data_IF_491789380213
#
_entry.id   IF_491789380213
#
_cell.length_a   1.000
_cell.length_b   1.000
_cell.length_c   1.000
_cell.angle_alpha   90.00
_cell.angle_beta   90.00
_cell.angle_gamma   90.00
#
_symmetry.space_group_name_H-M   'P 1'
#
loop_
_entity.id
_entity.type
_entity.pdbx_description
1 polymer ?
#
# COMPACT_ATOMS: atom_id res chain seq x y z
N UNK A 1 -11.80 -13.12 -4.75
CA UNK A 1 -10.67 -12.49 -5.82
C UNK A 1 -10.21 -11.25 -5.20
N UNK A 2 -10.14 -10.69 -4.02
CA UNK A 2 -9.45 -9.74 -3.47
C UNK A 2 -7.89 -10.19 -2.89
N UNK A 3 -8.26 -11.59 -2.41
CA UNK A 3 -6.55 -12.14 -1.88
C UNK A 3 -5.29 -12.65 -2.66
N UNK A 4 -6.03 -12.52 -3.83
CA UNK A 4 -5.04 -12.98 -4.84
C UNK A 4 -4.10 -11.52 -5.85
N UNK A 5 -5.12 -10.81 -6.03
CA UNK A 5 -4.15 -8.87 -6.19
C UNK A 5 -3.28 -8.69 -5.05
N UNK A 6 -3.81 -8.68 -3.73
CA UNK A 6 -3.20 -8.32 -2.74
C UNK A 6 -1.91 -9.15 -2.64
N UNK A 7 -1.32 -10.19 -2.74
CA UNK A 7 -0.24 -11.03 -2.31
C UNK A 7 0.45 -10.95 -3.60
N UNK A 8 -0.14 -10.81 -4.89
CA UNK A 8 0.70 -10.39 -5.62
C UNK A 8 0.91 -9.15 -6.24
N UNK A 9 0.89 -8.33 -5.80
CA UNK A 9 1.33 -6.74 -5.32
C UNK A 9 2.68 -6.63 -4.49
N UNK A 10 2.37 -6.94 -3.45
CA UNK A 10 3.57 -7.26 -2.53
C UNK A 10 4.81 -8.69 -2.81
N UNK A 11 4.44 -9.36 -3.77
CA UNK A 11 5.16 -10.15 -3.77
C UNK A 11 6.08 -9.45 -4.99
N UNK A 12 5.87 -8.66 -6.22
CA UNK A 12 6.21 -7.93 -7.09
C UNK A 12 6.95 -6.71 -6.30
N UNK A 13 6.46 -6.16 -5.40
CA UNK A 13 7.58 -5.07 -4.67
C UNK A 13 8.47 -6.16 -3.92
N UNK A 14 8.58 -6.53 -3.24
CA UNK A 14 9.95 -7.14 -2.78
C UNK A 14 10.68 -8.16 -3.65
N UNK A 15 10.01 -8.60 -4.78
CA UNK A 15 11.00 -8.66 -6.00
C UNK A 15 11.77 -7.35 -6.59
N UNK A 16 11.30 -6.38 -6.93
CA UNK A 16 11.83 -5.03 -6.98
C UNK A 16 12.70 -4.35 -6.30
N UNK A 17 12.33 -4.58 -4.89
CA UNK A 17 12.76 -3.60 -4.17
C UNK A 17 13.20 -4.31 -2.51
N UNK A 18 13.86 -5.10 -2.42
CA UNK A 18 14.05 -6.54 -1.56
C UNK A 18 14.73 -5.58 -0.60
N UNK A 19 14.96 -4.51 -0.53
CA UNK A 19 15.06 -3.77 0.97
C UNK A 19 14.16 -3.33 1.46
N UNK A 20 13.00 -3.14 0.90
CA UNK A 20 12.06 -3.61 2.18
C UNK A 20 11.23 -4.31 2.13
N UNK A 21 11.56 -6.11 1.93
CA UNK A 21 11.20 -6.97 2.70
C UNK A 21 12.10 -6.76 4.01
N UNK A 22 13.60 -6.13 4.33
CA UNK A 22 14.29 -6.56 5.13
C UNK A 22 13.60 -5.18 6.77
N UNK A 23 12.69 -4.32 6.54
CA UNK A 23 12.37 -3.79 7.38
C UNK A 23 11.25 -4.14 7.80
N UNK A 24 10.78 -5.02 7.29
CA UNK A 24 9.83 -5.82 8.04
C UNK A 24 10.25 -7.13 9.06
N UNK A 25 10.54 -6.42 10.56
CA UNK A 25 11.12 -7.63 11.65
C UNK A 25 10.13 -9.12 11.47
N UNK A 26 9.07 -9.11 11.08
CA UNK A 26 8.81 -10.30 11.35
C UNK A 26 8.49 -11.44 10.29
N UNK A 27 9.17 -10.59 9.12
CA UNK A 27 8.75 -11.74 8.19
C UNK A 27 10.09 -11.41 6.79
N UNK A 28 11.18 -10.84 7.44
CA UNK A 28 12.69 -10.98 6.27
C UNK A 28 13.15 -12.39 5.88
N UNK A 29 12.12 -13.51 6.70
CA UNK A 29 12.85 -14.85 6.02
C UNK A 29 11.59 -15.03 5.03
N UNK A 30 10.63 -14.55 4.86
CA UNK A 30 9.68 -15.34 3.40
C UNK A 30 10.13 -14.19 1.90
N UNK A 31 11.08 -15.29 1.72
CA UNK A 31 11.99 -15.51 0.68
C UNK A 31 11.29 -15.76 -0.82
N UNK A 32 10.51 -16.70 -0.17
CA UNK A 32 9.92 -17.14 -1.66
C UNK A 32 8.33 -16.82 -1.54
N UNK A 33 7.82 -17.11 -2.70
CA UNK A 33 6.25 -16.67 -3.13
C UNK A 33 5.37 -17.25 -2.47
N UNK A 34 5.38 -18.74 -2.12
CA UNK A 34 4.87 -19.35 -1.03
C UNK A 34 4.80 -19.05 0.11
N UNK A 35 5.72 -18.51 0.59
CA UNK A 35 5.96 -18.17 2.15
C UNK A 35 5.05 -16.66 2.42
N UNK A 36 5.58 -16.14 1.20
CA UNK A 36 4.69 -14.43 1.34
C UNK A 36 3.17 -14.83 1.46
N UNK A 37 2.87 -16.22 0.47
CA UNK A 37 1.10 -16.38 -0.14
C UNK A 37 0.50 -17.04 1.35
N UNK A 38 1.19 -17.49 2.18
CA UNK A 38 1.09 -18.00 3.85
C UNK A 38 0.75 -17.32 4.56
N UNK A 39 1.48 -15.88 4.41
CA UNK A 39 1.80 -14.95 5.76
C UNK A 39 0.48 -14.02 6.14
N UNK A 40 -0.17 -14.77 7.30
CA UNK A 40 -1.61 -13.92 7.68
C UNK A 40 -0.75 -12.17 7.95
N UNK A 41 0.40 -12.35 8.21
CA UNK A 41 0.39 -10.49 8.44
C UNK A 41 0.44 -9.84 7.23
N UNK A 42 0.75 -10.54 6.04
CA UNK A 42 1.29 -9.63 5.40
C UNK A 42 -0.34 -9.64 4.34
N UNK A 43 -1.09 -10.92 4.43
CA UNK A 43 -2.25 -10.75 4.18
C UNK A 43 -3.07 -9.95 5.09
N UNK A 44 -2.79 -9.44 6.12
CA UNK A 44 -3.98 -8.66 7.04
C UNK A 44 -3.22 -7.19 6.45
N UNK A 45 -1.80 -6.72 5.90
CA UNK A 45 -1.23 -6.03 5.55
C UNK A 45 -2.18 -5.38 4.18
N UNK A 46 -1.70 -6.50 2.71
CA UNK A 46 -2.16 -6.09 2.06
C UNK A 46 -3.77 -6.01 1.86
N UNK A 47 -4.55 -6.33 2.99
CA UNK A 47 -6.14 -6.07 2.86
C UNK A 47 -6.09 -5.04 3.61
N UNK A 48 -5.65 -4.34 4.23
CA UNK A 48 -5.57 -2.92 4.63
C UNK A 48 -5.75 -2.13 3.77
N UNK A 49 -4.39 -2.41 2.65
CA UNK A 49 -4.01 -1.41 1.57
C UNK A 49 -5.18 -1.94 0.45
N UNK A 50 -5.40 -2.91 0.27
CA UNK A 50 -6.49 -2.74 -0.91
C UNK A 50 -8.14 -2.25 -0.42
N UNK A 51 -8.15 -2.33 1.00
CA UNK A 51 -9.95 -1.93 1.87
C UNK A 51 -9.72 -0.26 1.34
N UNK A 52 -8.58 0.65 1.84
CA UNK A 52 -8.24 2.01 1.84
C UNK A 52 -8.33 2.23 0.42
N UNK A 53 -8.08 1.36 -0.69
CA UNK A 53 -8.24 1.67 -2.32
C UNK A 53 -9.75 1.76 -2.54
N UNK A 54 -10.36 0.40 -2.25
CA UNK A 54 -11.74 0.46 -2.41
C UNK A 54 -12.91 1.33 -2.11
N UNK A 55 -12.26 1.98 -0.47
CA UNK A 55 -13.34 3.15 0.05
C UNK A 55 -12.82 4.22 -0.86
N UNK A 56 -11.67 4.75 -1.57
CA UNK A 56 -11.41 6.14 -2.41
C UNK A 56 -12.13 5.41 -3.51
N UNK A 57 -11.92 4.80 -4.02
CA UNK A 57 -12.99 4.55 -5.25
C UNK A 57 -14.32 4.60 -5.00
N UNK A 58 -14.93 4.21 -4.08
CA UNK A 58 -16.45 3.72 -3.46
C UNK A 58 -16.79 5.43 -3.19
N UNK A 59 -15.87 6.50 -3.25
CA UNK A 59 -16.38 7.49 -2.04
C UNK A 59 -16.78 7.79 -1.00
N UNK A 60 -16.23 7.23 -0.06
CA UNK A 60 -16.80 7.51 1.29
C UNK A 60 -17.91 8.84 1.71
N UNK A 61 -18.64 8.04 1.99
CA UNK A 61 -19.74 9.11 3.02
C UNK A 61 -19.78 10.34 4.29
N UNK A 62 -17.75 9.78 4.55
CA UNK A 62 -17.42 10.91 5.57
C UNK A 62 -15.80 10.51 4.89
N UNK A 63 -15.15 11.61 4.07
CA UNK A 63 -13.71 11.84 3.57
C UNK A 63 -13.44 12.15 4.31
N UNK A 64 -13.66 13.09 5.84
CA UNK A 64 -12.46 13.57 6.84
C UNK A 64 -12.13 12.38 7.63
N UNK A 65 -13.07 11.48 8.03
CA UNK A 65 -12.22 10.18 8.62
C UNK A 65 -11.38 9.14 8.02
N UNK A 66 -11.79 9.65 6.60
CA UNK A 66 -10.83 8.86 5.84
C UNK A 66 -9.53 9.74 5.63
N UNK A 67 -9.39 10.89 5.57
CA UNK A 67 -7.89 11.36 5.66
C UNK A 67 -8.04 11.13 7.40
N UNK A 68 -8.37 11.19 8.19
CA UNK A 68 -7.47 11.18 9.32
C UNK A 68 -6.99 9.85 9.41
N UNK A 69 -7.91 8.73 9.13
CA UNK A 69 -7.13 7.36 8.91
C UNK A 69 -6.04 6.59 7.87
N UNK A 70 -5.66 7.67 6.91
CA UNK A 70 -4.58 7.69 6.10
C UNK A 70 -3.33 8.39 6.50
N UNK A 71 -3.79 9.70 7.17
CA UNK A 71 -2.87 10.55 7.71
C UNK A 71 -2.06 9.38 9.24
N UNK A 72 -2.69 8.40 10.12
CA UNK A 72 -2.53 7.95 10.73
C UNK A 72 -1.87 6.77 10.84
N UNK A 73 -1.79 6.27 9.65
CA UNK A 73 -1.26 4.83 8.64
C UNK A 73 0.25 5.56 7.96
N UNK A 74 -0.06 6.54 7.32
CA UNK A 74 1.17 7.40 7.13
C UNK A 74 1.87 7.29 8.54
N UNK A 75 1.68 8.40 9.67
CA UNK A 75 2.30 8.43 11.11
C UNK A 75 2.87 7.35 11.87
N UNK A 76 1.84 6.11 11.47
CA UNK A 76 2.22 4.91 12.05
C UNK A 76 3.73 4.10 11.20
N UNK A 77 4.00 4.62 9.77
CA UNK A 77 5.29 4.16 9.59
C UNK A 77 6.75 4.54 10.30
N UNK A 78 6.65 5.40 10.95
CA UNK A 78 7.76 6.36 11.62
C UNK A 78 8.15 5.30 12.66
N UNK A 79 7.43 4.58 13.13
CA UNK A 79 7.50 3.17 13.95
C UNK A 79 8.59 2.44 13.41
N UNK A 80 8.64 2.28 11.97
CA UNK A 80 9.42 1.22 10.93
C UNK A 80 11.01 1.39 11.47
N UNK A 81 11.81 1.02 11.87
CA UNK A 81 13.64 1.85 11.79
C UNK A 81 13.74 1.76 10.12
N UNK A 82 14.46 3.08 9.43
CA UNK A 82 15.30 2.98 8.60
C UNK A 82 14.10 3.58 7.70
N UNK A 83 13.04 3.67 7.55
CA UNK A 83 12.12 3.48 7.02
C UNK A 83 11.80 4.76 5.94
N UNK A 84 12.17 5.52 4.99
CA UNK A 84 11.95 6.35 3.88
C UNK A 84 10.81 6.63 3.61
N UNK A 85 10.26 8.18 3.43
CA UNK A 85 8.88 8.51 3.02
C UNK A 85 8.71 7.79 1.43
N UNK A 86 10.21 8.07 0.43
CA UNK A 86 10.47 7.79 -1.10
C UNK A 86 9.67 6.10 -0.86
N UNK A 87 9.58 5.13 0.35
CA UNK A 87 8.82 4.30 -0.30
C UNK A 87 7.71 3.84 -0.47
N UNK A 88 6.94 5.00 0.28
CA UNK A 88 5.61 4.61 0.08
C UNK A 88 5.21 4.84 -1.65
N UNK A 89 6.12 5.49 -2.30
CA UNK A 89 5.87 5.42 -3.57
C UNK A 89 6.46 4.24 -4.67
N UNK A 90 6.87 3.35 -3.84
CA UNK A 90 7.35 1.81 -4.96
C UNK A 90 6.51 1.00 -4.60
N UNK A 91 5.54 1.16 -4.01
CA UNK A 91 4.11 0.18 -4.25
C UNK A 91 3.00 0.73 -5.33
N UNK A 92 3.65 1.74 -5.93
CA UNK A 92 2.48 2.10 -7.15
C UNK A 92 2.41 1.79 -8.03
N UNK A 93 3.69 1.29 -8.91
CA UNK A 93 3.77 0.30 -10.28
C UNK A 93 3.44 -0.90 -9.77
N UNK A 94 4.08 -1.80 -9.38
CA UNK A 94 3.57 -3.07 -8.70
C UNK A 94 2.19 -3.60 -8.49
N UNK A 95 1.19 -2.10 -7.86
CA UNK A 95 -0.12 -2.54 -7.67
C UNK A 95 -0.74 -2.39 -9.32
N UNK A 96 -0.26 -0.63 -9.83
CA UNK A 96 -0.90 -0.78 -11.10
C UNK A 96 -0.52 -2.02 -11.75
N UNK A 97 -0.12 -2.60 -11.96
CA UNK A 97 0.32 -4.23 -12.80
C UNK A 97 -0.53 -5.05 -12.35
N UNK A 98 -0.73 -5.49 -10.84
CA UNK A 98 -1.40 -6.68 -10.10
C UNK A 98 -3.06 -6.11 -10.52
N UNK A 99 -3.67 -4.80 -10.49
CA UNK A 99 -4.84 -4.60 -11.11
C UNK A 99 -4.96 -4.79 -12.22
N UNK A 100 -4.12 -4.05 -12.95
CA UNK A 100 -4.05 -4.87 -14.89
C UNK A 100 -4.26 -6.28 -15.10
N UNK A 101 -3.46 -7.13 -14.29
CA UNK A 101 -3.39 -8.93 -14.28
C UNK A 101 -4.40 -9.44 -14.02
N UNK A 102 -5.07 -8.41 -13.05
CA UNK A 102 -6.54 -9.06 -12.38
C UNK A 102 -7.79 -9.09 -12.97
N UNK A 103 -7.75 -7.64 -13.77
CA UNK A 103 -8.92 -7.23 -14.37
C UNK A 103 -8.68 -7.64 -15.89
N UNK A 104 -7.69 -7.62 -16.17
CA UNK A 104 -7.18 -8.88 -17.82
C UNK A 104 -8.36 -7.66 -18.96
N UNK A 105 -8.96 -8.60 -19.27
CA UNK A 105 -10.38 -7.93 -20.55
C UNK A 105 -10.70 -6.66 -19.93
N UNK A 106 -10.91 -6.68 -18.45
CA UNK A 106 -11.92 -5.88 -18.06
C UNK A 106 -10.95 -4.00 -17.88
N UNK A 107 -9.53 -4.04 -17.70
CA UNK A 107 -9.05 -3.27 -17.43
C UNK A 107 -8.77 -2.19 -18.83
N UNK A 108 -9.91 -1.28 -18.95
CA UNK A 108 -9.74 -0.42 -19.82
C UNK A 108 -9.23 0.55 -19.55
N UNK A 109 -9.25 1.60 -20.78
CA UNK A 109 -8.16 3.22 -20.38
C UNK A 109 -8.67 3.90 -18.85
N UNK A 110 -10.39 3.62 -18.92
CA UNK A 110 -10.97 4.46 -18.14
C UNK A 110 -10.31 3.61 -16.67
N UNK A 111 -10.44 2.77 -16.41
CA UNK A 111 -9.89 2.22 -15.32
C UNK A 111 -8.69 2.17 -14.73
N UNK A 112 -7.79 2.21 -16.17
CA UNK A 112 -6.33 2.45 -15.70
C UNK A 112 -6.48 4.45 -15.13
N UNK A 113 -6.82 5.26 -15.64
CA UNK A 113 -6.82 6.48 -15.15
C UNK A 113 -7.24 6.00 -13.72
N UNK A 114 -8.65 5.95 -13.51
CA UNK A 114 -9.06 5.77 -11.73
C UNK A 114 -8.21 5.17 -11.55
N UNK A 115 -7.49 4.16 -11.46
CA UNK A 115 -6.53 3.19 -10.46
C UNK A 115 -5.72 4.60 -10.28
N UNK A 116 -4.69 4.87 -11.03
CA UNK A 116 -3.84 5.52 -10.95
C UNK A 116 -3.91 7.01 -10.44
N UNK A 117 -5.51 7.95 -10.62
CA UNK A 117 -5.19 8.94 -9.72
C UNK A 117 -5.62 8.61 -7.82
N UNK A 118 -6.45 6.76 -8.14
CA UNK A 118 -6.10 6.88 -6.47
C UNK A 118 -4.98 6.46 -5.95
N UNK A 119 -4.29 5.90 -6.19
CA UNK A 119 -3.07 5.13 -5.65
C UNK A 119 -2.29 6.69 -5.53
N UNK A 120 -2.07 7.47 -6.40
CA UNK A 120 -1.22 8.58 -6.17
C UNK A 120 -2.31 9.21 -5.01
N UNK A 121 -3.14 9.80 -5.08
CA UNK A 121 -4.03 10.28 -3.64
C UNK A 121 -3.92 9.70 -2.57
N UNK A 122 -3.67 8.36 -2.82
CA UNK A 122 -3.44 7.41 -1.46
C UNK A 122 -2.18 7.75 -0.85
N UNK A 123 -1.16 7.74 -1.48
CA UNK A 123 0.19 7.82 -1.14
C UNK A 123 0.26 8.99 -0.92
N UNK A 124 0.22 10.65 -1.57
CA UNK A 124 0.37 11.55 -0.78
C UNK A 124 -0.24 11.53 -0.10
N UNK A 125 -1.20 11.38 0.60
CA UNK A 125 -1.94 11.49 1.74
C UNK A 125 -1.38 10.79 2.75
N UNK A 126 -0.80 9.28 2.82
CA UNK A 126 0.11 8.62 3.49
C UNK A 126 1.30 9.78 3.90
N UNK A 127 1.93 9.91 2.85
CA UNK A 127 3.40 11.33 2.96
C UNK A 127 2.82 12.05 3.65
N UNK A 128 1.82 13.05 3.86
CA UNK A 128 1.37 13.98 4.67
C UNK A 128 1.40 13.78 5.86
N UNK A 129 0.63 12.23 5.70
CA UNK A 129 0.51 11.82 7.35
C UNK A 129 1.59 12.00 8.21
N UNK A 130 2.66 10.86 7.32
CA UNK A 130 4.47 10.63 7.70
C UNK A 130 5.00 11.55 8.39
N UNK A 131 5.05 13.10 7.49
CA UNK A 131 5.60 14.35 7.38
C UNK A 131 4.88 14.69 8.66
N UNK A 132 3.74 15.11 8.48
CA UNK A 132 2.66 16.06 9.80
C UNK A 132 3.08 14.96 11.61
N UNK A 133 3.33 14.04 11.45
CA UNK A 133 4.37 13.38 12.48
C UNK A 133 5.35 13.84 12.97
N UNK A 134 6.23 13.83 12.12
CA UNK A 134 7.24 14.73 12.17
C UNK A 134 7.55 16.16 13.16
N UNK A 135 6.56 16.91 12.83
CA UNK A 135 6.26 18.58 13.05
C UNK A 135 5.70 18.53 14.76
N UNK A 136 5.36 16.93 14.65
CA UNK A 136 5.01 16.71 16.34
C UNK A 136 5.72 16.26 17.59
N UNK A 137 7.03 16.00 17.09
CA UNK A 137 8.06 15.40 18.23
C UNK A 137 9.32 16.36 18.40
N UNK A 138 8.78 17.67 17.81
CA UNK A 138 9.96 18.68 17.80
C UNK A 138 9.23 19.56 19.12
N UNK A 139 8.53 19.25 20.09
CA UNK A 139 7.80 20.95 20.86
C UNK A 139 8.23 20.06 22.46
#
# INVERSE_FOLDING_TARGET
MPCIIQISSFSRLFEEHAELLSMFSKFKELKTKEDQANSLELHEHATTVMKTLDEGIKGLDNLDAFFEYLHHVGASHRRIPGFKVDYFWKIETPFLEAVKQTLGDRYTENVENIYNLTIKFIIKTLVEGFDNANKTTTT
#
